data_IF_026896118242
#
_entry.id   IF_026896118242
#
_cell.length_a   1.000
_cell.length_b   1.000
_cell.length_c   1.000
_cell.angle_alpha   90.00
_cell.angle_beta   90.00
_cell.angle_gamma   90.00
#
_symmetry.space_group_name_H-M   'P 1'
#
loop_
_entity.id
_entity.type
_entity.pdbx_description
1 polymer ?
#
# COMPACT_ATOMS: atom_id res chain seq x y z
N UNK A 1 12.74 5.16 7.78
CA UNK A 1 11.95 4.54 6.67
C UNK A 1 11.08 3.40 7.42
N UNK A 2 9.79 2.98 6.78
CA UNK A 2 9.15 2.22 7.43
C UNK A 2 8.87 1.03 5.93
N UNK A 3 8.77 -0.28 6.52
CA UNK A 3 8.40 -1.17 5.43
C UNK A 3 7.62 -2.23 6.16
N UNK A 4 6.37 -2.65 5.90
CA UNK A 4 5.37 -3.61 6.28
C UNK A 4 5.49 -4.87 5.72
N UNK A 5 5.20 -6.32 6.40
CA UNK A 5 4.95 -7.36 5.99
C UNK A 5 4.23 -7.97 6.54
N UNK A 6 3.39 -8.98 6.16
CA UNK A 6 1.98 -9.61 7.07
C UNK A 6 2.57 -11.05 7.51
N UNK A 7 2.51 -11.06 9.07
CA UNK A 7 2.87 -12.39 9.59
C UNK A 7 2.11 -13.18 8.82
N UNK A 8 2.51 -14.75 8.60
CA UNK A 8 1.70 -15.37 7.77
C UNK A 8 1.04 -16.19 9.09
N UNK A 9 1.09 -16.84 10.27
CA UNK A 9 0.62 -17.06 11.43
C UNK A 9 -0.71 -16.58 11.91
N UNK A 10 -0.44 -15.11 12.07
CA UNK A 10 -1.31 -13.97 12.83
C UNK A 10 -2.45 -13.50 12.09
N UNK A 11 -2.11 -13.16 10.33
CA UNK A 11 -2.25 -12.31 9.57
C UNK A 11 -2.15 -10.75 9.67
N UNK A 12 -1.13 -10.63 10.80
CA UNK A 12 -1.07 -9.50 11.28
C UNK A 12 -0.04 -8.36 10.87
N UNK A 13 -0.22 -7.38 10.31
CA UNK A 13 0.66 -6.32 9.91
C UNK A 13 2.08 -6.06 10.95
N UNK A 14 3.00 -6.76 10.33
CA UNK A 14 4.37 -5.83 11.12
C UNK A 14 5.01 -4.71 10.34
N UNK A 15 5.47 -3.64 11.29
CA UNK A 15 5.80 -2.61 10.23
C UNK A 15 7.27 -2.44 11.23
N UNK A 16 8.38 -2.69 10.30
CA UNK A 16 9.92 -2.72 10.69
C UNK A 16 10.29 -1.33 10.14
N UNK A 17 11.16 -0.52 10.87
CA UNK A 17 11.64 0.55 11.01
C UNK A 17 13.37 0.92 11.36
N UNK A 18 13.60 2.02 11.59
CA UNK A 18 15.31 2.13 11.33
C UNK A 18 16.08 1.32 12.64
N UNK A 19 17.42 0.29 11.99
CA UNK A 19 17.50 -0.48 12.41
C UNK A 19 17.14 -2.14 12.66
N UNK A 20 16.15 -2.34 12.13
CA UNK A 20 15.31 -3.27 11.76
C UNK A 20 15.14 -3.80 10.48
N UNK A 21 15.62 -2.92 9.19
CA UNK A 21 15.43 -2.73 8.19
C UNK A 21 16.76 -3.34 7.57
N UNK A 22 16.84 -4.73 7.03
CA UNK A 22 17.73 -5.65 6.10
C UNK A 22 17.11 -5.87 4.83
N UNK A 23 18.01 -6.67 3.91
CA UNK A 23 17.15 -7.52 3.08
C UNK A 23 16.26 -8.61 2.85
N UNK A 24 16.11 -9.21 4.29
CA UNK A 24 14.90 -10.18 3.88
C UNK A 24 13.67 -9.49 4.43
N UNK A 25 14.08 -8.24 5.24
CA UNK A 25 13.04 -7.44 5.57
C UNK A 25 12.45 -7.00 4.30
N UNK A 26 12.90 -6.08 2.96
CA UNK A 26 12.56 -6.05 2.04
C UNK A 26 12.23 -6.98 1.29
N UNK A 27 12.65 -8.46 1.54
CA UNK A 27 12.51 -9.63 0.49
C UNK A 27 10.81 -10.07 1.39
N UNK A 28 10.36 -9.52 2.37
CA UNK A 28 9.02 -10.57 2.93
C UNK A 28 8.03 -8.98 2.59
N UNK A 29 8.30 -8.21 2.31
CA UNK A 29 6.94 -6.87 2.48
C UNK A 29 7.09 -7.09 0.55
N UNK A 30 7.66 -7.54 -0.41
CA UNK A 30 7.28 -8.09 -1.57
C UNK A 30 7.20 -9.74 -1.84
N UNK A 31 6.90 -10.14 -0.61
CA UNK A 31 7.29 -11.72 -1.22
C UNK A 31 5.27 -12.41 -1.72
N UNK A 32 5.05 -12.31 -2.45
CA UNK A 32 3.95 -12.69 -2.76
C UNK A 32 3.36 -14.00 -2.42
N UNK A 33 2.70 -14.99 -2.14
CA UNK A 33 2.54 -16.22 -1.66
C UNK A 33 2.37 -17.62 -3.14
N UNK A 34 1.75 -16.38 -3.94
CA UNK A 34 1.75 -17.44 -5.26
C UNK A 34 2.95 -17.88 -6.22
N UNK A 35 4.32 -16.43 -5.95
CA UNK A 35 5.54 -16.76 -6.19
C UNK A 35 6.65 -17.34 -5.58
N UNK A 36 6.36 -16.96 -4.54
CA UNK A 36 7.43 -17.42 -3.38
C UNK A 36 6.90 -17.93 -2.22
N UNK A 37 7.81 -18.34 -1.57
CA UNK A 37 7.78 -18.92 -0.31
C UNK A 37 8.02 -17.93 0.80
N UNK A 38 7.75 -17.83 1.94
CA UNK A 38 7.62 -17.12 3.05
C UNK A 38 8.98 -16.43 3.28
N UNK A 39 9.31 -15.86 3.79
CA UNK A 39 10.71 -14.86 4.35
C UNK A 39 10.41 -15.46 5.87
N UNK A 40 11.46 -15.82 6.45
CA UNK A 40 11.75 -16.11 7.70
C UNK A 40 12.75 -14.75 8.23
N UNK A 41 11.80 -13.95 9.42
CA UNK A 41 12.51 -13.40 9.57
C UNK A 41 12.68 -13.34 11.24
N UNK A 42 13.85 -13.66 11.96
CA UNK A 42 13.93 -14.10 13.50
C UNK A 42 12.71 -15.53 13.70
N UNK A 43 13.11 -16.35 13.11
CA UNK A 43 12.20 -17.76 13.08
C UNK A 43 10.39 -17.46 12.90
N UNK A 44 10.09 -15.99 12.76
CA UNK A 44 8.52 -15.39 12.01
C UNK A 44 8.34 -15.61 10.82
N UNK A 45 7.49 -15.85 9.92
CA UNK A 45 7.26 -16.07 8.62
C UNK A 45 6.46 -15.20 8.10
N UNK A 46 6.54 -14.57 7.08
CA UNK A 46 6.28 -13.59 6.31
C UNK A 46 6.02 -13.35 5.01
N UNK A 47 5.12 -12.72 4.53
CA UNK A 47 4.83 -12.68 3.09
C UNK A 47 4.38 -11.10 3.23
N UNK A 48 4.43 -10.40 1.63
CA UNK A 48 3.85 -8.93 1.55
C UNK A 48 2.94 -8.46 2.17
N UNK A 49 3.56 -7.24 2.97
CA UNK A 49 2.56 -6.31 3.61
C UNK A 49 1.00 -5.82 3.08
N UNK A 50 1.11 -6.26 2.00
CA UNK A 50 -0.60 -5.86 1.78
C UNK A 50 -1.32 -6.33 2.34
N UNK A 51 -1.41 -7.60 2.08
CA UNK A 51 -2.19 -8.78 3.45
C UNK A 51 -2.55 -8.29 4.24
N UNK A 52 -1.54 -7.42 5.34
CA UNK A 52 -1.77 -6.83 6.77
C UNK A 52 -2.50 -5.82 6.88
N UNK A 53 -2.13 -4.47 5.88
CA UNK A 53 -2.27 -3.56 5.33
C UNK A 53 -1.39 -2.34 4.95
N UNK A 54 -2.00 -1.75 3.22
CA UNK A 54 -0.38 -1.81 2.70
C UNK A 54 -1.29 0.13 2.02
N UNK A 55 -0.35 1.06 2.25
CA UNK A 55 0.53 1.31 3.11
C UNK A 55 0.13 1.40 4.46
N UNK A 56 0.72 1.14 5.86
CA UNK A 56 0.51 1.39 7.09
C UNK A 56 0.40 3.32 7.37
N UNK A 57 -0.42 3.82 7.45
CA UNK A 57 -0.47 5.29 7.68
C UNK A 57 0.07 5.48 8.83
N UNK A 58 -0.41 4.54 10.06
CA UNK A 58 0.43 5.02 11.44
C UNK A 58 1.32 5.41 11.96
N UNK A 59 2.95 5.23 11.61
CA UNK A 59 3.40 5.16 11.76
C UNK A 59 3.94 6.89 11.42
N UNK A 60 3.16 6.98 10.36
CA UNK A 60 3.29 9.01 10.70
C UNK A 60 2.62 9.92 11.16
N UNK A 61 1.54 9.32 11.71
CA UNK A 61 1.17 9.99 12.91
C UNK A 61 1.94 10.34 14.16
N UNK A 62 2.73 9.80 13.87
CA UNK A 62 4.04 9.93 15.80
C UNK A 62 5.43 10.02 15.20
N UNK A 63 5.78 9.94 13.63
CA UNK A 63 7.35 9.73 13.14
C UNK A 63 7.57 11.20 12.38
N UNK A 64 6.73 11.77 11.57
CA UNK A 64 6.75 13.29 10.99
C UNK A 64 6.93 14.53 11.36
N UNK A 65 7.67 15.26 10.31
CA UNK A 65 7.04 16.57 11.35
C UNK A 65 6.26 17.74 10.91
N UNK A 66 5.82 16.83 9.74
CA UNK A 66 4.63 17.45 8.97
C UNK A 66 3.44 16.79 8.92
N UNK A 67 2.17 17.09 8.73
CA UNK A 67 0.99 16.17 8.75
C UNK A 67 0.25 16.07 7.07
N UNK A 68 1.13 16.84 6.16
CA UNK A 68 1.12 16.29 4.49
C UNK A 68 1.50 14.69 4.47
N UNK A 69 0.98 13.59 3.99
CA UNK A 69 1.06 12.58 3.51
C UNK A 69 0.48 12.25 2.16
N UNK A 70 2.05 12.30 1.16
CA UNK A 70 1.50 11.87 -0.21
C UNK A 70 0.99 10.26 -0.28
N UNK A 71 -0.19 9.81 -0.87
CA UNK A 71 -0.03 8.47 -1.31
C UNK A 71 -0.18 8.41 -2.70
N UNK A 72 1.12 7.41 -3.44
CA UNK A 72 1.17 6.90 -4.07
C UNK A 72 0.41 5.98 -4.49
N UNK A 73 -0.66 5.20 -5.29
CA UNK A 73 -1.71 4.11 -4.86
C UNK A 73 -1.52 4.09 -6.49
N UNK A 74 -1.01 2.41 -6.83
CA UNK A 74 -0.89 1.78 -7.73
C UNK A 74 -1.82 1.05 -8.38
N UNK A 75 -2.43 0.50 -7.17
CA UNK A 75 -4.18 -0.65 -7.97
C UNK A 75 -5.08 -0.06 -7.62
N UNK A 76 -6.15 0.13 -9.04
CA UNK A 76 -7.37 0.40 -8.75
C UNK A 76 -7.87 0.59 -7.60
N UNK A 77 -8.86 1.75 -7.39
CA UNK A 77 -9.57 0.66 -6.43
C UNK A 77 -11.14 0.22 -6.84
N UNK A 78 -11.24 1.21 -8.21
CA UNK A 78 -12.66 0.43 -9.02
C UNK A 78 -12.38 -0.33 -10.21
N UNK A 79 -12.30 -1.22 -10.69
CA UNK A 79 -12.15 -1.93 -12.14
C UNK A 79 -13.99 -2.47 -12.62
N UNK A 80 -13.75 -1.72 -13.50
CA UNK A 80 -15.45 -1.59 -14.14
C UNK A 80 -15.68 -3.35 -14.83
N UNK A 81 -16.62 -4.14 -14.98
CA UNK A 81 -17.01 -5.45 -15.43
C UNK A 81 -16.73 -6.56 -14.46
N UNK A 82 -16.83 -7.71 -14.64
CA UNK A 82 -16.51 -8.89 -13.60
C UNK A 82 -15.78 -9.62 -14.45
N UNK A 83 -14.36 -10.02 -13.24
CA UNK A 83 -13.28 -10.85 -13.82
C UNK A 83 -14.49 -12.16 -14.27
N UNK A 84 -13.89 -12.59 -15.33
CA UNK A 84 -14.31 -13.99 -15.88
C UNK A 84 -13.06 -15.15 -15.97
N UNK A 85 -11.84 -15.16 -15.94
CA UNK A 85 -11.02 -15.77 -16.30
C UNK A 85 -9.96 -16.02 -14.36
N UNK A 86 -9.40 -16.97 -14.25
CA UNK A 86 -8.76 -17.22 -12.93
C UNK A 86 -7.99 -16.40 -12.68
N UNK A 87 -7.00 -15.44 -13.60
CA UNK A 87 -6.14 -14.89 -13.47
C UNK A 87 -6.78 -13.66 -13.25
N UNK A 88 -7.63 -13.28 -14.20
CA UNK A 88 -8.75 -12.08 -13.94
C UNK A 88 -9.05 -12.02 -12.36
N UNK A 89 -9.93 -12.70 -11.41
CA UNK A 89 -10.70 -13.07 -10.92
C UNK A 89 -9.26 -13.16 -9.43
N UNK A 90 -8.69 -13.45 -9.42
CA UNK A 90 -7.05 -13.38 -8.89
C UNK A 90 -6.46 -12.09 -8.47
N UNK A 91 -6.31 -11.40 -9.70
CA UNK A 91 -5.77 -10.05 -10.02
C UNK A 91 -6.82 -9.22 -8.98
N UNK A 92 -7.97 -9.30 -8.94
CA UNK A 92 -9.36 -8.53 -8.53
C UNK A 92 -9.26 -8.96 -7.10
N UNK A 93 -8.74 -10.33 -6.83
CA UNK A 93 -8.74 -10.67 -5.19
C UNK A 93 -7.78 -9.78 -4.57
N UNK A 94 -6.38 -9.65 -5.40
CA UNK A 94 -5.53 -9.45 -4.69
C UNK A 94 -5.65 -7.43 -4.92
N UNK A 95 -6.51 -6.74 -6.05
CA UNK A 95 -6.54 -5.71 -5.71
C UNK A 95 -7.91 -5.00 -4.63
N UNK A 96 -8.64 -5.60 -4.15
CA UNK A 96 -9.47 -5.54 -3.12
C UNK A 96 -8.97 -5.57 -1.96
N UNK A 97 -8.05 -6.96 -1.49
CA UNK A 97 -7.45 -7.33 -0.42
C UNK A 97 -6.22 -5.72 -0.34
N UNK A 98 -5.67 -5.58 -1.11
CA UNK A 98 -4.54 -4.67 -0.49
C UNK A 98 -5.40 -3.30 -0.26
N UNK A 99 -6.45 -2.66 -1.12
CA UNK A 99 -7.53 -1.32 -0.79
C UNK A 99 -7.96 -1.72 0.39
N UNK A 100 -8.91 -2.51 0.87
CA UNK A 100 -9.01 -2.74 2.13
C UNK A 100 -8.25 -2.07 3.15
N UNK A 101 -7.30 -2.60 3.59
CA UNK A 101 -6.22 -2.05 4.32
C UNK A 101 -5.73 -0.40 4.08
N UNK A 102 -5.66 -0.19 3.67
CA UNK A 102 -5.87 1.74 2.94
C UNK A 102 -7.03 2.22 3.50
N UNK A 103 -8.42 1.74 2.78
CA UNK A 103 -9.67 2.62 3.00
C UNK A 103 -10.18 2.28 4.53
N UNK A 104 -9.63 1.08 5.35
CA UNK A 104 -9.94 1.44 6.90
C UNK A 104 -8.86 2.47 7.32
N UNK A 105 -7.75 2.57 6.79
CA UNK A 105 -6.63 3.70 7.62
C UNK A 105 -7.18 5.05 6.88
N UNK A 106 -7.85 5.25 6.29
CA UNK A 106 -9.01 6.65 5.65
C UNK A 106 -9.98 6.79 6.87
N UNK A 107 -10.38 5.82 6.97
CA UNK A 107 -11.73 5.81 7.70
C UNK A 107 -11.00 6.49 9.47
N UNK A 108 -10.14 5.90 9.59
CA UNK A 108 -9.44 6.04 11.16
C UNK A 108 -8.95 7.46 10.73
N UNK A 109 -8.34 8.02 9.80
CA UNK A 109 -8.05 9.55 9.56
C UNK A 109 -8.96 10.34 9.50
N UNK A 110 -10.40 10.16 8.87
CA UNK A 110 -11.48 10.90 8.65
C UNK A 110 -11.73 11.63 10.35
N UNK A 111 -11.92 9.76 11.12
CA UNK A 111 -12.84 10.21 12.13
C UNK A 111 -11.71 11.18 12.98
N UNK A 112 -10.43 10.81 13.24
CA UNK A 112 -9.23 11.82 13.97
C UNK A 112 -10.05 12.89 13.69
N UNK A 113 -9.77 13.71 12.62
CA UNK A 113 -10.52 14.64 11.80
C UNK A 113 -11.25 15.42 12.26
N UNK A 114 -12.60 14.81 12.51
CA UNK A 114 -13.80 14.88 13.09
C UNK A 114 -13.69 15.48 14.43
N UNK A 115 -13.15 14.77 14.93
CA UNK A 115 -13.44 14.52 16.35
C UNK A 115 -12.29 15.97 16.98
N UNK A 116 -11.04 16.31 16.38
CA UNK A 116 -10.17 17.31 16.51
C UNK A 116 -11.25 18.65 16.11
N UNK A 117 -11.94 18.91 14.86
CA UNK A 117 -12.63 19.72 14.21
C UNK A 117 -13.75 19.93 15.67
N UNK A 118 -14.50 18.89 15.86
CA UNK A 118 -15.33 19.13 17.10
C UNK A 118 -14.33 19.52 18.45
N UNK A 119 -12.99 19.94 18.71
CA UNK A 119 -12.79 20.26 19.70
C UNK A 119 -12.74 18.92 20.80
N UNK A 120 -12.46 18.29 20.43
CA UNK A 120 -12.93 16.43 21.28
C UNK A 120 -11.31 16.30 21.70
N UNK A 121 -10.68 16.63 20.71
CA UNK A 121 -9.52 16.37 21.02
C UNK A 121 -8.14 17.19 20.65
N UNK A 122 -7.18 17.42 21.53
CA UNK A 122 -6.34 18.53 21.31
C UNK A 122 -5.30 18.57 20.32
N UNK A 123 -5.75 19.29 18.88
CA UNK A 123 -4.96 19.27 18.07
C UNK A 123 -2.99 19.82 18.42
N UNK A 124 -1.93 19.29 18.27
CA UNK A 124 -0.80 19.00 17.96
C UNK A 124 -0.12 17.91 19.11
N UNK A 125 -1.03 17.23 19.83
CA UNK A 125 -0.86 15.94 20.41
C UNK A 125 -1.75 14.80 19.44
N UNK A 126 -2.53 15.24 18.59
CA UNK A 126 -2.96 14.91 18.17
C UNK A 126 -3.27 15.45 16.37
N UNK A 127 -2.93 14.76 15.62
CA UNK A 127 -2.61 15.55 14.01
C UNK A 127 -3.68 15.46 13.42
N UNK A 128 -3.38 16.57 12.51
CA UNK A 128 -4.48 16.63 11.49
C UNK A 128 -4.03 16.59 10.15
N UNK A 129 -4.17 14.67 9.78
CA UNK A 129 -3.68 14.69 9.03
C UNK A 129 -4.04 14.81 7.22
N UNK A 130 -3.31 15.50 6.38
CA UNK A 130 -3.99 15.92 5.26
C UNK A 130 -3.25 14.66 4.22
N UNK A 131 -4.37 14.22 3.71
CA UNK A 131 -3.74 13.02 2.69
C UNK A 131 -3.87 13.65 0.93
N UNK A 132 -2.53 13.29 0.73
CA UNK A 132 -2.50 13.56 -0.72
C UNK A 132 -2.60 12.51 -1.69
N UNK A 133 -3.51 12.25 -2.66
CA UNK A 133 -3.36 11.04 -3.27
C UNK A 133 -3.12 11.06 -5.14
N UNK A 134 -1.82 10.55 -5.47
CA UNK A 134 -1.36 9.89 -7.05
C UNK A 134 -1.70 8.86 -7.15
N UNK A 135 -2.23 8.93 -8.26
CA UNK A 135 -2.78 7.10 -8.99
C UNK A 135 -2.76 7.79 -10.29
N UNK A 136 -3.20 6.41 -11.35
CA UNK A 136 -2.90 6.61 -12.60
C UNK A 136 -3.99 5.56 -13.11
N UNK A 137 -5.06 5.82 -12.53
CA UNK A 137 -6.16 4.84 -12.83
C UNK A 137 -6.50 4.82 -14.20
N UNK A 138 -6.41 6.15 -14.72
CA UNK A 138 -6.89 6.46 -15.98
C UNK A 138 -6.16 5.61 -17.00
N UNK A 139 -4.77 5.90 -17.01
CA UNK A 139 -3.39 5.81 -17.61
C UNK A 139 -3.67 3.80 -17.57
N UNK A 140 -3.38 3.70 -16.39
CA UNK A 140 -3.42 1.97 -16.29
C UNK A 140 -4.53 0.92 -16.85
N UNK A 141 -5.91 1.95 -16.78
CA UNK A 141 -7.25 1.50 -17.65
C UNK A 141 -7.11 0.16 -18.55
N UNK A 142 -6.13 0.43 -19.62
CA UNK A 142 -5.76 -0.68 -20.06
C UNK A 142 -5.05 -1.46 -20.31
N UNK A 143 -4.03 -1.75 -19.17
CA UNK A 143 -3.16 -2.66 -18.09
C UNK A 143 -3.90 -3.99 -18.60
N UNK A 144 -3.98 -4.63 -18.46
CA UNK A 144 -3.78 -6.71 -18.19
C UNK A 144 -3.22 -6.92 -16.95
N UNK A 145 -4.01 -7.52 -15.76
CA UNK A 145 -3.36 -8.22 -15.07
C UNK A 145 -1.99 -8.95 -15.51
N UNK A 146 -1.74 -9.32 -17.06
CA UNK A 146 -0.45 -10.20 -17.01
C UNK A 146 0.35 -9.02 -17.32
N UNK A 147 0.14 -7.48 -17.33
CA UNK A 147 1.77 -7.04 -17.35
C UNK A 147 1.82 -6.30 -15.80
N UNK A 148 1.42 -7.10 -14.78
CA UNK A 148 2.17 -7.24 -13.30
C UNK A 148 3.28 -7.72 -12.94
N UNK A 149 3.96 -8.58 -14.01
CA UNK A 149 4.27 -9.56 -13.95
C UNK A 149 5.72 -9.21 -15.10
N UNK A 150 5.45 -8.46 -15.87
CA UNK A 150 6.54 -7.35 -17.21
C UNK A 150 7.29 -6.86 -16.25
N UNK A 151 8.73 -7.57 -16.50
CA UNK A 151 9.78 -7.26 -15.84
C UNK A 151 10.96 -6.38 -16.91
N UNK A 152 10.47 -6.27 -17.84
CA UNK A 152 11.25 -5.92 -19.57
C UNK A 152 11.30 -4.19 -19.13
N UNK A 153 12.60 -4.15 -19.55
CA UNK A 153 13.41 -2.60 -19.23
C UNK A 153 12.07 -1.78 -20.33
N UNK A 154 12.09 -1.46 -21.17
CA UNK A 154 10.82 -0.87 -22.07
C UNK A 154 9.59 -0.88 -21.25
N UNK A 155 8.60 -1.98 -21.03
CA UNK A 155 7.49 -1.53 -20.13
C UNK A 155 8.11 -0.68 -18.72
N UNK A 156 9.19 -1.01 -17.82
CA UNK A 156 9.02 -0.43 -17.04
C UNK A 156 9.70 1.23 -16.78
N UNK A 157 10.66 1.45 -18.30
CA UNK A 157 10.58 2.66 -18.72
C UNK A 157 8.95 3.37 -19.05
N UNK A 158 8.57 2.73 -19.37
CA UNK A 158 7.23 3.15 -20.28
C UNK A 158 6.18 3.91 -18.86
N UNK A 159 6.15 3.10 -17.93
CA UNK A 159 5.61 3.25 -16.38
C UNK A 159 5.95 4.35 -15.94
N UNK A 160 7.41 4.73 -16.01
CA UNK A 160 8.08 5.52 -15.58
C UNK A 160 7.71 6.92 -16.07
N UNK A 161 7.58 6.85 -17.61
CA UNK A 161 7.23 8.15 -18.29
C UNK A 161 5.48 8.43 -18.12
N UNK A 162 4.77 7.19 -17.98
CA UNK A 162 3.12 7.64 -17.39
C UNK A 162 3.68 8.71 -15.89
N UNK A 163 3.93 7.85 -15.00
CA UNK A 163 4.32 8.57 -13.72
C UNK A 163 4.76 10.21 -13.76
N UNK A 164 5.71 10.16 -14.58
CA UNK A 164 6.15 11.59 -14.55
C UNK A 164 5.45 12.52 -15.47
N UNK A 165 4.25 12.12 -16.66
CA UNK A 165 3.07 12.78 -17.16
C UNK A 165 1.54 12.90 -16.21
N UNK A 166 1.81 12.31 -15.28
CA UNK A 166 0.38 12.30 -14.29
C UNK A 166 0.77 13.15 -13.05
N UNK A 167 1.92 13.27 -12.96
CA UNK A 167 2.66 14.41 -11.60
C UNK A 167 3.13 15.49 -12.03
N UNK A 168 2.56 16.14 -14.10
CA UNK A 168 2.80 17.31 -14.17
C UNK A 168 1.30 18.20 -14.57
N UNK A 169 0.09 17.25 -14.61
CA UNK A 169 -0.94 18.17 -14.26
C UNK A 169 -1.59 18.36 -12.57
#
# INVERSE_FOLDING_TARGET
>A
LFISATNVETGQLRVFSDGEIDLDTVMASACLPQLFRAVEIKGVPYWDGGYGGNPALFPFFKAAATEDVLLVQINPVVREGTPKSANEIQNRIDEITFNAGLLREFRSIAFVKELIAAGRLPHGEYRDIRMHRIDADEAFKDLSASSKVNAEWAFIAYLRDLGRSAASD
#
